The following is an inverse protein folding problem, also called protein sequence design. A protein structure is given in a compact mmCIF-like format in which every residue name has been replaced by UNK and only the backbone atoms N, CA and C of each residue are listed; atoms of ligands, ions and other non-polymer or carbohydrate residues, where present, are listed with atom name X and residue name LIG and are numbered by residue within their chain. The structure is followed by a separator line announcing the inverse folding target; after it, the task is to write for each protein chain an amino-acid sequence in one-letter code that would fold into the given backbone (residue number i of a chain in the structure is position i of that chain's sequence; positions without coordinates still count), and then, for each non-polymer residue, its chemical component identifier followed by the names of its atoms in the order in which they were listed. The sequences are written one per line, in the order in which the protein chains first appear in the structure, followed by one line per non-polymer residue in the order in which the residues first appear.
data_IF_330576010028
#
_entry.id   IF_330576010028
#
_cell.length_a   1.000
_cell.length_b   1.000
_cell.length_c   1.000
_cell.angle_alpha   90.00
_cell.angle_beta   90.00
_cell.angle_gamma   90.00
#
_symmetry.space_group_name_H-M   'P 1'
#
loop_
_entity.id
_entity.type
_entity.pdbx_description
1 polymer ?
#
# COMPACT_ATOMS: atom_id res chain seq x y z
N UNK A 1 23.15 -42.91 -21.89
CA UNK A 1 21.76 -42.86 -21.51
C UNK A 1 20.37 -42.28 -22.43
N UNK A 2 19.19 -42.64 -22.89
CA UNK A 2 18.44 -42.08 -22.99
C UNK A 2 16.99 -41.23 -22.21
N UNK A 3 17.14 -40.18 -22.27
CA UNK A 3 16.23 -39.07 -22.24
C UNK A 3 14.46 -39.47 -22.34
N UNK A 4 13.70 -40.17 -21.35
CA UNK A 4 12.12 -40.20 -21.88
C UNK A 4 11.56 -38.74 -21.89
N UNK A 5 10.36 -38.54 -23.19
CA UNK A 5 10.16 -37.24 -22.94
C UNK A 5 8.44 -37.54 -22.27
N UNK A 6 7.84 -37.22 -21.29
CA UNK A 6 6.87 -37.45 -20.75
C UNK A 6 5.82 -36.37 -21.13
N UNK A 7 5.09 -36.55 -22.02
CA UNK A 7 3.71 -35.70 -22.45
C UNK A 7 3.06 -36.09 -21.78
N UNK A 8 2.25 -34.88 -20.88
CA UNK A 8 1.35 -34.68 -20.23
C UNK A 8 0.11 -34.73 -20.89
N UNK A 9 -0.90 -35.56 -20.89
CA UNK A 9 -2.64 -34.83 -21.83
C UNK A 9 -3.23 -34.14 -21.13
N UNK A 10 -3.52 -32.79 -20.70
CA UNK A 10 -4.81 -32.18 -20.15
C UNK A 10 -5.82 -32.52 -20.93
N UNK A 11 -6.89 -33.19 -20.11
CA UNK A 11 -7.96 -33.41 -20.21
C UNK A 11 -8.81 -32.76 -19.82
N UNK A 12 -9.51 -31.86 -20.81
CA UNK A 12 -10.76 -30.48 -20.57
C UNK A 12 -12.20 -31.28 -20.78
N UNK A 13 -12.69 -31.61 -19.64
CA UNK A 13 -13.88 -32.03 -19.65
C UNK A 13 -14.92 -31.15 -19.92
N UNK A 14 -15.90 -30.72 -20.91
CA UNK A 14 -16.55 -30.15 -21.01
C UNK A 14 -17.86 -30.70 -20.55
N UNK A 15 -18.56 -30.24 -19.92
CA UNK A 15 -19.97 -30.69 -19.49
C UNK A 15 -21.59 -29.73 -19.47
N UNK A 16 -21.72 -30.06 -21.27
CA UNK A 16 -23.06 -29.57 -21.74
C UNK A 16 -24.71 -30.31 -20.73
N UNK A 17 -25.40 -29.49 -20.24
CA UNK A 17 -25.93 -29.78 -19.90
C UNK A 17 -27.92 -29.03 -21.26
N UNK A 18 -28.39 -29.80 -21.81
CA UNK A 18 -29.50 -29.66 -22.32
C UNK A 18 -30.07 -30.84 -22.60
N UNK A 19 -31.52 -30.89 -22.13
CA UNK A 19 -32.94 -31.22 -22.20
C UNK A 19 -33.58 -31.37 -20.58
N UNK A 20 -35.11 -31.10 -20.61
CA UNK A 20 -35.48 -30.55 -21.91
C UNK A 20 -37.43 -29.65 -21.58
N UNK A 21 -38.08 -29.74 -23.00
CA UNK A 21 -39.33 -29.20 -22.86
C UNK A 21 -40.50 -30.24 -22.89
N UNK A 22 -41.86 -29.77 -22.23
CA UNK A 22 -43.08 -30.13 -22.43
C UNK A 22 -44.07 -29.83 -21.16
N UNK A 23 -45.26 -29.90 -21.22
CA UNK A 23 -46.18 -28.70 -21.82
C UNK A 23 -47.76 -27.95 -20.75
N UNK A 24 -48.09 -26.78 -21.20
CA UNK A 24 -49.71 -26.46 -21.16
C UNK A 24 -49.11 -25.11 -20.00
N UNK A 25 -49.68 -24.47 -19.96
CA UNK A 25 -50.34 -23.51 -21.03
C UNK A 25 -51.32 -22.41 -20.95
N UNK A 26 -51.13 -20.99 -21.59
CA UNK A 26 -52.10 -19.87 -21.63
C UNK A 26 -51.70 -18.92 -21.99
N UNK A 27 -51.98 -18.41 -24.01
CA UNK A 27 -53.23 -17.49 -24.24
C UNK A 27 -51.46 -16.32 -24.34
N UNK A 28 -52.05 -16.60 -25.92
CA UNK A 28 -51.18 -15.20 -26.85
C UNK A 28 -51.48 -13.81 -26.13
N UNK A 29 -50.91 -13.44 -26.51
CA UNK A 29 -50.82 -11.81 -28.12
C UNK A 29 -50.07 -12.14 -29.15
N UNK A 30 -49.91 -11.47 -30.11
CA UNK A 30 -49.30 -11.51 -31.66
C UNK A 30 -48.22 -10.53 -32.25
N UNK A 31 -47.04 -10.65 -32.47
CA UNK A 31 -46.12 -9.87 -33.06
C UNK A 31 -46.03 -9.49 -34.18
N UNK A 32 -45.94 -8.21 -34.57
CA UNK A 32 -45.36 -7.57 -35.95
C UNK A 32 -44.88 -6.54 -35.73
N UNK A 33 -43.85 -6.25 -36.86
CA UNK A 33 -43.08 -6.33 -37.92
C UNK A 33 -41.35 -6.02 -37.91
N UNK A 34 -41.31 -6.52 -39.40
CA UNK A 34 -39.55 -6.88 -39.24
C UNK A 34 -39.33 -5.70 -40.47
N UNK A 35 -38.13 -5.58 -40.32
CA UNK A 35 -37.37 -4.44 -41.34
C UNK A 35 -35.36 -4.98 -40.59
N UNK A 36 -34.96 -5.33 -41.86
CA UNK A 36 -33.08 -5.81 -42.19
C UNK A 36 -32.75 -5.53 -43.14
N UNK A 37 -31.45 -5.65 -43.28
CA UNK A 37 -30.36 -4.71 -44.45
C UNK A 37 -30.06 -3.14 -44.50
N UNK A 38 -29.22 -2.69 -44.69
CA UNK A 38 -27.93 -3.12 -45.57
C UNK A 38 -26.44 -2.55 -44.90
N UNK A 39 -25.36 -3.26 -45.86
CA UNK A 39 -23.89 -2.82 -45.49
C UNK A 39 -24.09 -1.60 -46.29
N UNK A 40 -23.00 -1.13 -46.42
CA UNK A 40 -22.29 -0.55 -48.01
C UNK A 40 -20.55 -0.44 -47.82
N UNK A 41 -20.22 -1.00 -49.35
CA UNK A 41 -18.68 0.09 -49.21
C UNK A 41 -18.01 0.47 -50.69
N UNK A 42 -17.54 1.24 -50.53
CA UNK A 42 -16.75 1.53 -52.40
C UNK A 42 -15.76 2.84 -51.61
N UNK A 43 -14.30 3.52 -51.97
CA UNK A 43 -13.63 3.07 -52.82
C UNK A 43 -13.87 3.96 -54.23
N UNK A 44 -12.89 4.67 -54.79
CA UNK A 44 -11.50 4.96 -55.15
C UNK A 44 -11.19 6.16 -54.87
N UNK A 45 -9.39 6.26 -54.67
CA UNK A 45 -8.45 6.72 -55.63
C UNK A 45 -8.42 7.36 -56.15
N UNK A 46 -7.37 8.49 -57.14
CA UNK A 46 -5.82 8.25 -57.28
C UNK A 46 -5.38 9.87 -57.26
N UNK A 47 -3.84 9.60 -57.14
CA UNK A 47 -2.70 9.52 -56.44
C UNK A 47 -1.31 10.57 -56.99
N UNK A 48 -0.04 10.20 -56.30
CA UNK A 48 1.28 11.06 -56.87
C UNK A 48 1.42 12.14 -56.76
N UNK A 49 2.64 12.99 -56.51
CA UNK A 49 4.23 12.17 -56.58
C UNK A 49 4.88 13.03 -55.94
N UNK A 50 6.23 12.51 -55.23
CA UNK A 50 7.40 12.30 -55.45
C UNK A 50 8.21 13.61 -54.76
N UNK A 51 8.86 13.54 -53.48
CA UNK A 51 9.95 13.80 -52.88
C UNK A 51 11.11 14.79 -54.22
N UNK A 52 11.80 16.03 -53.48
CA UNK A 52 13.55 15.79 -53.12
C UNK A 52 13.71 16.72 -51.78
N UNK A 53 14.91 16.65 -51.11
CA UNK A 53 15.45 17.23 -49.88
C UNK A 53 16.13 18.76 -50.31
N UNK A 54 16.54 19.30 -49.44
CA UNK A 54 17.27 20.84 -49.14
C UNK A 54 17.49 21.12 -47.86
N UNK A 55 18.49 21.31 -47.51
CA UNK A 55 18.90 21.58 -46.12
C UNK A 55 18.90 23.38 -45.59
N UNK A 56 18.06 23.24 -44.06
CA UNK A 56 18.38 24.34 -43.09
C UNK A 56 19.12 24.43 -42.26
N UNK A 57 19.31 25.17 -41.64
CA UNK A 57 20.31 25.30 -40.40
C UNK A 57 20.11 25.91 -39.29
N UNK A 58 19.68 25.11 -38.03
CA UNK A 58 19.92 26.10 -36.68
C UNK A 58 18.67 26.75 -35.70
N UNK A 59 19.17 26.66 -34.60
CA UNK A 59 17.95 27.24 -33.59
C UNK A 59 16.67 26.61 -33.17
N UNK A 60 16.57 26.02 -31.76
CA UNK A 60 16.98 26.69 -30.92
C UNK A 60 16.67 25.66 -29.46
N UNK A 61 17.23 25.78 -27.99
CA UNK A 61 16.79 25.35 -26.98
C UNK A 61 16.62 24.32 -26.78
N UNK A 62 17.02 23.89 -25.30
CA UNK A 62 16.74 22.50 -24.51
C UNK A 62 15.31 22.61 -23.57
N UNK A 63 14.28 22.12 -23.95
CA UNK A 63 13.46 21.88 -22.91
C UNK A 63 13.98 20.39 -22.76
N UNK A 64 14.64 20.45 -21.26
CA UNK A 64 15.01 19.70 -20.35
C UNK A 64 14.11 19.44 -19.58
N UNK A 65 13.28 18.38 -19.82
CA UNK A 65 12.08 17.77 -18.95
C UNK A 65 12.58 18.25 -17.28
N UNK A 66 11.43 18.84 -16.69
CA UNK A 66 11.63 19.29 -15.52
C UNK A 66 10.71 18.16 -14.93
N UNK A 67 11.31 16.95 -14.47
CA UNK A 67 10.66 16.22 -13.42
C UNK A 67 10.71 16.54 -12.01
N UNK A 68 9.75 17.33 -11.98
CA UNK A 68 9.06 18.01 -10.89
C UNK A 68 8.82 16.90 -9.76
N UNK A 69 10.18 16.59 -9.14
CA UNK A 69 9.76 15.68 -7.78
C UNK A 69 8.87 16.04 -6.92
N UNK A 70 7.72 15.84 -6.68
CA UNK A 70 6.81 16.37 -6.09
C UNK A 70 7.00 15.87 -4.40
N UNK A 71 7.80 15.93 -3.98
CA UNK A 71 7.97 15.52 -2.34
C UNK A 71 6.81 15.00 -1.97
N UNK A 72 6.11 14.03 -1.15
CA UNK A 72 4.99 13.62 -0.61
C UNK A 72 5.24 14.62 0.31
N UNK A 73 4.23 14.79 1.43
CA UNK A 73 3.97 15.51 2.50
C UNK A 73 4.20 14.63 3.89
N UNK A 74 5.59 14.43 4.11
CA UNK A 74 5.62 13.18 5.03
C UNK A 74 5.04 13.66 6.23
N UNK A 75 4.29 13.06 6.84
CA UNK A 75 3.84 13.46 8.28
C UNK A 75 4.87 13.47 9.05
N UNK A 76 5.10 14.82 9.50
CA UNK A 76 5.89 14.52 10.47
C UNK A 76 6.00 14.10 12.24
N UNK A 77 6.22 12.51 11.89
CA UNK A 77 5.99 11.87 13.27
C UNK A 77 6.29 12.39 14.61
N UNK A 78 4.55 12.02 15.02
CA UNK A 78 4.82 13.28 16.76
C UNK A 78 4.86 12.39 17.73
N UNK A 79 5.69 11.16 17.25
CA UNK A 79 6.06 10.56 17.96
C UNK A 79 7.18 10.58 19.49
N UNK A 80 7.23 10.88 20.66
CA UNK A 80 8.17 11.11 21.54
C UNK A 80 9.57 11.07 21.62
N UNK A 81 10.24 12.30 21.79
CA UNK A 81 11.59 12.14 22.07
C UNK A 81 12.28 11.44 23.17
N UNK A 82 12.75 10.70 23.40
CA UNK A 82 13.06 10.10 24.79
C UNK A 82 14.84 10.04 25.14
N UNK A 83 15.38 10.53 26.00
CA UNK A 83 16.86 10.80 25.95
C UNK A 83 17.55 9.40 26.54
N UNK A 84 18.04 8.53 26.19
CA UNK A 84 18.56 7.04 26.55
C UNK A 84 19.11 6.94 27.34
N UNK A 85 20.04 8.77 27.38
CA UNK A 85 21.21 8.49 28.00
C UNK A 85 21.73 7.73 29.55
N UNK A 86 22.50 6.74 29.77
CA UNK A 86 22.31 6.37 30.84
C UNK A 86 21.39 4.57 30.81
N UNK A 87 20.97 4.06 29.65
CA UNK A 87 19.88 3.27 30.24
C UNK A 87 21.01 1.84 29.07
N UNK A 88 21.29 1.09 29.25
CA UNK A 88 21.75 -0.13 29.01
C UNK A 88 20.92 -1.11 28.55
N UNK A 89 19.73 -1.16 28.85
CA UNK A 89 18.45 -1.70 28.49
C UNK A 89 17.25 -1.60 28.18
N UNK A 90 16.30 -2.02 27.41
CA UNK A 90 14.90 -1.16 27.18
C UNK A 90 13.56 -1.29 28.77
N UNK A 91 14.08 -2.19 29.92
CA UNK A 91 13.91 -1.92 31.07
C UNK A 91 14.01 -0.90 31.48
N UNK A 92 15.23 -0.48 31.39
CA UNK A 92 16.02 1.20 32.10
C UNK A 92 15.60 2.20 31.25
N UNK A 93 15.24 1.77 30.27
CA UNK A 93 14.20 3.27 29.21
C UNK A 93 12.97 3.20 29.61
N UNK A 94 11.71 1.79 30.36
CA UNK A 94 11.04 2.03 30.63
C UNK A 94 10.80 2.77 32.06
N UNK A 95 11.46 1.81 32.94
CA UNK A 95 11.79 2.94 34.62
C UNK A 95 12.30 3.97 34.38
N UNK A 96 13.08 4.26 34.40
CA UNK A 96 13.35 5.42 33.91
C UNK A 96 13.59 7.19 33.33
N UNK A 97 12.85 6.68 31.96
CA UNK A 97 13.40 7.65 31.21
C UNK A 97 11.33 7.83 30.69
N UNK A 98 10.44 6.87 30.75
CA UNK A 98 8.95 6.66 30.29
C UNK A 98 8.06 7.63 31.60
N UNK A 99 7.42 9.08 31.29
CA UNK A 99 6.27 9.32 32.27
C UNK A 99 4.96 8.45 32.00
N UNK A 100 4.47 9.17 33.13
CA UNK A 100 3.16 8.78 33.69
C UNK A 100 2.20 8.75 32.83
N UNK A 101 1.47 8.15 32.20
CA UNK A 101 0.60 7.68 30.73
C UNK A 101 0.69 7.14 29.57
N UNK A 102 2.48 7.05 29.46
CA UNK A 102 3.10 7.08 28.39
C UNK A 102 3.22 5.31 27.80
N UNK A 103 2.80 5.23 26.34
CA UNK A 103 2.70 3.62 25.65
C UNK A 103 4.22 3.07 26.07
N UNK A 104 4.53 1.59 26.14
CA UNK A 104 5.34 1.12 25.58
C UNK A 104 5.01 -0.43 24.83
N UNK A 105 5.56 -1.08 24.00
CA UNK A 105 5.23 -2.36 23.89
C UNK A 105 6.50 -3.09 22.98
N UNK A 106 6.57 -4.68 23.51
CA UNK A 106 7.70 -4.80 22.45
C UNK A 106 7.02 -5.71 21.53
N UNK A 107 7.19 -5.71 20.19
CA UNK A 107 7.09 -6.73 19.19
C UNK A 107 8.52 -6.86 18.32
N UNK A 108 8.01 -7.98 17.33
CA UNK A 108 9.23 -8.15 16.52
C UNK A 108 8.99 -7.32 14.95
N UNK A 109 10.02 -7.27 14.66
CA UNK A 109 9.86 -6.15 13.38
C UNK A 109 10.72 -6.54 12.24
N UNK A 110 10.63 -7.07 11.06
CA UNK A 110 11.63 -7.59 10.35
C UNK A 110 12.46 -9.07 10.79
N UNK A 111 13.37 -8.95 11.34
CA UNK A 111 14.26 -10.44 12.44
C UNK A 111 14.44 -9.56 13.86
N UNK A 112 14.46 -8.48 14.05
CA UNK A 112 14.66 -7.47 15.02
C UNK A 112 13.68 -7.42 16.41
N UNK A 113 14.13 -7.78 17.57
CA UNK A 113 13.21 -7.31 18.77
C UNK A 113 13.29 -6.04 18.96
N UNK A 114 11.90 -5.03 18.83
CA UNK A 114 12.07 -3.72 19.04
C UNK A 114 11.26 -3.33 20.21
N UNK A 115 11.68 -2.46 21.00
CA UNK A 115 10.17 -1.65 22.08
C UNK A 115 10.15 -0.41 21.37
N UNK A 116 8.68 0.07 21.30
CA UNK A 116 8.22 0.54 20.71
C UNK A 116 7.58 1.48 22.07
N UNK A 117 8.10 3.08 22.06
CA UNK A 117 7.65 4.18 22.83
C UNK A 117 6.33 4.84 22.37
N UNK A 118 5.09 5.07 22.83
CA UNK A 118 4.48 5.76 22.51
C UNK A 118 4.00 6.98 23.06
N UNK A 119 3.62 8.30 22.48
CA UNK A 119 3.22 9.92 23.70
C UNK A 119 2.32 9.24 24.78
N UNK A 120 1.36 8.46 24.73
CA UNK A 120 0.10 7.93 25.48
C UNK A 120 -0.43 6.98 24.61
N UNK A 121 -2.10 6.31 25.39
CA UNK A 121 -2.45 5.12 24.78
C UNK A 121 -3.73 5.55 24.86
N UNK A 122 -4.81 4.77 24.17
CA UNK A 122 -6.38 4.46 24.02
C UNK A 122 -6.98 3.42 24.38
N UNK A 123 -8.36 3.04 24.87
CA UNK A 123 -8.81 1.73 25.06
C UNK A 123 -9.57 1.74 23.60
N UNK A 124 -9.04 0.57 22.74
CA UNK A 124 -9.27 0.18 21.93
C UNK A 124 -10.72 -0.57 21.65
N UNK A 125 -10.65 -0.83 23.05
CA UNK A 125 -12.03 -1.88 23.06
C UNK A 125 -11.21 -3.68 23.59
N UNK A 126 -12.13 -4.35 23.83
CA UNK A 126 -11.66 -5.74 24.83
C UNK A 126 -10.48 -5.54 25.50
N UNK A 127 -10.56 -4.17 25.92
CA UNK A 127 -9.26 -3.75 27.34
C UNK A 127 -7.89 -3.74 26.44
N UNK A 128 -7.50 -3.54 25.32
CA UNK A 128 -6.73 -3.40 24.78
C UNK A 128 -5.98 -2.06 24.85
N UNK A 129 -4.85 -1.38 25.39
CA UNK A 129 -4.69 -0.57 25.14
C UNK A 129 -3.91 -0.04 23.80
N UNK A 130 -3.97 0.80 22.53
CA UNK A 130 -3.57 1.10 21.86
C UNK A 130 -3.34 1.90 21.86
N UNK A 131 -1.83 2.83 20.31
CA UNK A 131 -1.37 3.83 20.42
C UNK A 131 -1.66 4.58 19.03
N UNK A 132 -1.06 5.43 18.57
CA UNK A 132 -1.06 6.20 17.01
C UNK A 132 0.15 6.78 17.21
N UNK A 133 1.06 6.88 17.41
CA UNK A 133 2.46 6.71 17.46
C UNK A 133 3.68 5.86 18.14
N UNK A 134 4.41 6.00 17.72
CA UNK A 134 5.95 5.23 18.79
C UNK A 134 6.95 5.61 18.00
N UNK A 135 7.90 6.05 19.29
CA UNK A 135 9.56 5.83 18.98
C UNK A 135 9.91 4.34 18.82
N UNK A 136 10.75 4.35 17.76
CA UNK A 136 11.40 2.84 17.38
C UNK A 136 12.43 2.42 17.92
N UNK A 137 13.00 1.64 19.21
CA UNK A 137 14.09 1.45 19.67
C UNK A 137 14.78 -0.19 19.11
N UNK A 138 15.42 -0.72 18.73
CA UNK A 138 16.58 -2.20 18.65
C UNK A 138 17.64 -1.61 19.66
N UNK A 139 18.62 -3.05 19.78
CA UNK A 139 19.76 -3.12 20.37
C UNK A 139 20.58 -3.25 19.04
N UNK A 140 21.50 -2.23 19.22
CA UNK A 140 23.04 -2.21 18.09
C UNK A 140 24.51 -2.79 19.48
N UNK A 141 24.67 -4.15 18.98
CA UNK A 141 25.72 -4.64 19.24
C UNK A 141 25.77 -4.76 21.06
N UNK A 142 24.00 -5.03 21.64
CA UNK A 142 24.05 -5.20 22.65
C UNK A 142 23.62 -3.55 23.55
N UNK A 143 23.45 -2.73 22.78
CA UNK A 143 23.13 -1.32 23.84
C UNK A 143 21.80 -1.08 22.84
N UNK A 144 20.94 -0.49 23.59
CA UNK A 144 19.29 0.23 23.09
C UNK A 144 19.85 1.52 21.78
N UNK A 145 19.17 1.53 21.30
CA UNK A 145 19.33 2.55 20.12
C UNK A 145 17.93 2.46 19.32
N UNK A 146 18.15 4.13 19.20
CA UNK A 146 16.50 4.54 18.34
C UNK A 146 17.03 4.64 17.05
N UNK A 147 16.30 4.07 16.29
CA UNK A 147 16.27 4.21 14.45
C UNK A 147 14.83 5.05 13.75
N UNK A 148 14.15 5.05 14.61
CA UNK A 148 12.53 6.07 13.88
C UNK A 148 11.69 6.08 14.37
N UNK A 149 10.73 6.75 13.86
CA UNK A 149 9.31 7.47 14.80
C UNK A 149 8.43 6.59 13.76
N UNK A 150 7.12 6.21 13.78
CA UNK A 150 5.90 6.38 13.24
C UNK A 150 4.59 7.12 13.95
N UNK A 151 3.64 7.44 12.92
CA UNK A 151 2.61 7.49 13.61
C UNK A 151 1.38 7.79 12.51
N UNK A 152 0.25 7.49 13.31
CA UNK A 152 -0.99 7.08 12.20
C UNK A 152 -2.09 8.65 12.38
N UNK A 153 -3.11 8.63 11.19
CA UNK A 153 -3.50 9.61 10.87
C UNK A 153 -4.77 10.12 12.46
N UNK A 154 -5.20 8.81 13.14
CA UNK A 154 -5.97 8.88 14.63
C UNK A 154 -6.15 7.56 15.19
N UNK A 155 -7.31 8.00 15.85
CA UNK A 155 -7.21 6.17 16.78
C UNK A 155 -8.01 5.37 15.95
N UNK A 156 -8.58 5.91 14.79
CA UNK A 156 -9.37 5.13 13.76
C UNK A 156 -8.16 4.02 13.41
N UNK A 157 -7.37 4.37 13.70
CA UNK A 157 -5.85 3.83 12.49
C UNK A 157 -4.96 3.23 13.57
N UNK A 158 -5.39 2.69 14.34
CA UNK A 158 -4.01 2.38 15.50
C UNK A 158 -2.66 1.48 15.02
N UNK A 159 -1.55 1.72 15.65
CA UNK A 159 -0.91 0.98 15.25
C UNK A 159 -0.84 -0.58 15.24
N UNK A 160 -0.24 -0.89 14.17
CA UNK A 160 -0.48 -2.66 13.76
C UNK A 160 0.40 -3.23 13.68
N UNK A 161 0.46 -4.92 13.35
CA UNK A 161 2.33 -5.87 13.26
C UNK A 161 1.50 -6.49 12.37
N UNK A 162 1.59 -7.26 11.83
CA UNK A 162 1.69 -8.64 10.56
C UNK A 162 2.70 -9.17 9.61
N UNK A 163 3.09 -10.28 9.81
CA UNK A 163 4.52 -10.89 9.18
C UNK A 163 5.73 -9.83 9.82
N UNK A 164 5.93 -9.58 10.74
CA UNK A 164 6.99 -8.60 10.67
C UNK A 164 7.01 -7.27 10.17
N UNK A 165 5.73 -6.85 9.39
CA UNK A 165 5.45 -5.41 9.22
C UNK A 165 4.71 -4.94 10.35
N UNK A 166 5.38 -3.34 10.71
CA UNK A 166 4.66 -2.54 11.29
C UNK A 166 4.18 -1.52 10.70
N UNK A 167 2.57 -1.46 10.55
CA UNK A 167 1.70 -0.80 10.19
C UNK A 167 1.16 0.19 10.49
N UNK A 168 1.29 1.49 9.62
CA UNK A 168 0.46 2.67 9.86
C UNK A 168 -0.58 3.00 9.13
N UNK A 169 -1.38 3.84 9.49
CA UNK A 169 -2.38 4.69 8.22
C UNK A 169 -3.30 5.51 8.70
N UNK A 170 -3.71 6.35 7.75
CA UNK A 170 -4.86 7.65 8.06
C UNK A 170 -6.30 7.40 6.91
N UNK A 171 -6.80 8.56 7.15
CA UNK A 171 -8.03 8.14 5.97
C UNK A 171 -7.43 8.38 4.81
N UNK A 172 -6.16 8.49 4.15
CA UNK A 172 -6.10 8.78 3.24
C UNK A 172 -5.14 7.90 2.57
N UNK A 173 -4.17 7.23 3.58
CA UNK A 173 -2.97 6.01 3.18
C UNK A 173 -2.61 5.38 4.15
N UNK A 174 -2.23 4.07 3.77
CA UNK A 174 -1.70 3.04 4.47
C UNK A 174 0.27 3.03 4.30
N UNK A 175 1.13 2.52 5.10
CA UNK A 175 2.62 2.36 5.51
C UNK A 175 2.53 1.41 5.86
N UNK A 176 3.73 0.83 5.45
CA UNK A 176 4.49 -0.42 6.79
C UNK A 176 5.84 -0.20 6.60
N UNK A 177 5.83 -0.84 7.76
CA UNK A 177 7.38 0.23 7.92
C UNK A 177 8.21 -1.59 8.30
N UNK A 178 9.68 -1.64 8.43
CA UNK A 178 10.49 -3.05 8.76
C UNK A 178 11.48 -2.55 9.71
N UNK A 179 12.08 -3.66 9.93
CA UNK A 179 13.78 -3.13 10.46
C UNK A 179 14.56 -4.37 9.57
N UNK A 180 15.79 -3.78 9.18
CA UNK A 180 17.16 -4.18 8.46
C UNK A 180 18.33 -3.62 8.29
N UNK A 181 19.25 -4.67 8.47
CA UNK A 181 21.05 -3.39 8.88
C UNK A 181 20.50 -2.86 9.83
N UNK A 182 19.57 -3.24 10.70
CA UNK A 182 19.70 -2.05 12.05
C UNK A 182 18.96 -0.78 11.96
N UNK A 183 17.95 -0.51 10.39
CA UNK A 183 17.78 0.66 10.40
C UNK A 183 15.92 0.67 10.55
N UNK A 184 15.43 1.49 10.89
CA UNK A 184 13.47 1.18 10.60
C UNK A 184 13.83 2.18 9.14
N UNK A 185 13.11 1.22 8.31
CA UNK A 185 13.17 1.35 6.76
C UNK A 185 11.76 1.69 5.94
N UNK A 186 11.23 1.92 5.12
CA UNK A 186 10.22 2.22 4.17
C UNK A 186 10.08 0.38 3.65
N UNK A 187 9.03 0.07 3.68
CA UNK A 187 8.67 -1.22 3.01
C UNK A 187 7.53 -0.86 2.06
N UNK A 188 6.38 -0.54 2.04
CA UNK A 188 5.80 -0.18 1.23
C UNK A 188 5.03 1.41 1.45
N UNK A 189 4.22 2.10 0.54
CA UNK A 189 3.34 2.86 1.35
C UNK A 189 2.34 3.00 -0.12
N UNK A 190 1.15 3.23 0.48
CA UNK A 190 0.30 3.95 -0.80
C UNK A 190 -1.05 4.97 0.01
N UNK A 191 -0.69 5.92 -1.26
CA UNK A 191 -1.70 7.26 -0.80
C UNK A 191 -2.41 7.58 -1.68
N UNK A 192 -3.29 8.39 -1.52
CA UNK A 192 -4.46 9.18 -2.30
C UNK A 192 -4.02 10.77 -2.01
N UNK A 193 -4.18 12.10 -2.87
CA UNK A 193 -3.95 13.28 -2.64
C UNK A 193 -4.73 13.34 -3.88
N UNK A 194 -5.49 14.95 -3.48
CA UNK A 194 -7.20 15.22 -4.05
C UNK A 194 -6.46 16.88 -4.43
N UNK A 195 -6.83 17.20 -5.98
CA UNK A 195 -6.38 18.53 -6.35
C UNK A 195 -7.26 19.99 -6.14
N UNK A 196 -7.27 21.00 -6.60
CA UNK A 196 -8.39 21.78 -5.94
C UNK A 196 -9.97 21.86 -5.91
N UNK A 197 -9.89 21.11 -7.31
CA UNK A 197 -11.24 20.68 -7.87
C UNK A 197 -11.96 19.27 -7.18
N UNK A 198 -11.11 18.71 -6.32
CA UNK A 198 -11.19 17.24 -5.73
C UNK A 198 -11.52 16.11 -6.58
N UNK A 199 -10.79 16.28 -7.23
CA UNK A 199 -10.27 14.71 -8.27
C UNK A 199 -9.10 14.34 -7.65
N UNK A 200 -9.61 12.87 -7.34
CA UNK A 200 -8.38 12.37 -6.24
C UNK A 200 -6.98 11.58 -7.52
N UNK A 201 -5.78 11.44 -6.54
CA UNK A 201 -4.85 10.65 -7.37
C UNK A 201 -4.21 9.65 -6.36
N UNK A 202 -3.55 8.43 -7.23
CA UNK A 202 -3.31 7.28 -6.04
C UNK A 202 -1.89 7.33 -6.28
N UNK A 203 -1.04 7.33 -5.50
CA UNK A 203 0.44 7.28 -5.62
C UNK A 203 1.04 5.72 -4.73
N UNK A 204 2.04 5.12 -5.07
CA UNK A 204 2.97 3.74 -4.53
C UNK A 204 4.14 4.00 -4.67
N UNK A 205 4.81 4.33 -3.40
CA UNK A 205 5.91 3.73 -2.82
C UNK A 205 6.64 2.74 -2.79
N UNK A 206 8.36 2.20 -2.68
CA UNK A 206 8.15 1.27 -1.80
C UNK A 206 9.67 0.86 -1.81
N UNK A 207 10.57 0.23 -0.88
CA UNK A 207 11.79 -0.13 -0.89
C UNK A 207 12.40 -0.15 -2.18
N UNK A 208 12.47 -0.74 -2.92
CA UNK A 208 12.71 -0.74 -4.89
C UNK A 208 12.67 0.24 -5.29
N UNK A 209 11.69 1.27 -5.27
CA UNK A 209 11.41 2.94 -6.18
C UNK A 209 10.30 3.38 -6.01
N UNK A 210 10.47 5.09 -5.98
CA UNK A 210 9.54 5.83 -5.62
C UNK A 210 8.39 6.02 -7.02
N UNK A 211 7.15 6.72 -6.14
CA UNK A 211 6.02 7.35 -6.65
C UNK A 211 5.54 6.83 -7.77
N UNK A 212 4.93 5.62 -7.94
CA UNK A 212 4.35 5.42 -9.16
C UNK A 212 2.50 5.77 -9.29
N UNK A 213 1.98 6.38 -9.65
CA UNK A 213 0.96 6.72 -9.99
C UNK A 213 -0.14 5.13 -10.33
N UNK A 214 -0.50 4.82 -9.13
CA UNK A 214 -1.11 4.04 -9.14
C UNK A 214 -2.78 3.72 -9.54
N UNK A 215 -3.88 2.67 -8.35
CA UNK A 215 -5.25 2.84 -8.68
C UNK A 215 -5.98 2.70 -7.35
N UNK A 216 -6.85 3.21 -6.79
CA UNK A 216 -7.68 3.29 -5.77
C UNK A 216 -7.85 1.53 -5.34
N UNK A 217 -7.41 0.45 -5.92
CA UNK A 217 -7.52 -0.79 -5.62
C UNK A 217 -6.28 -1.20 -4.76
N UNK A 218 -4.84 -0.54 -4.76
CA UNK A 218 -3.94 -0.95 -4.67
C UNK A 218 -4.03 -0.52 -2.95
N UNK A 219 -4.11 1.22 -2.75
CA UNK A 219 -4.56 1.02 -1.54
C UNK A 219 -5.49 0.53 -1.05
N UNK A 220 -6.89 0.30 -1.00
CA UNK A 220 -7.75 -0.48 -0.73
C UNK A 220 -7.31 -2.14 -0.71
N UNK A 221 -6.63 -2.75 -1.09
CA UNK A 221 -5.65 -4.11 -1.06
C UNK A 221 -5.08 -3.60 0.37
N UNK A 222 -3.84 -2.71 0.49
CA UNK A 222 -3.17 -2.18 1.93
C UNK A 222 -4.53 -1.88 2.88
N UNK A 223 -5.57 -1.53 2.68
CA UNK A 223 -6.11 -1.12 3.66
C UNK A 223 -6.70 -2.76 4.08
N UNK A 224 -7.23 -3.37 3.25
CA UNK A 224 -7.35 -4.73 3.75
C UNK A 224 -6.74 -5.68 4.54
N UNK A 225 -5.03 -5.59 3.71
CA UNK A 225 -4.05 -6.09 4.75
C UNK A 225 -3.70 -5.25 6.01
N UNK A 226 -4.32 -4.65 6.10
CA UNK A 226 -4.05 -3.50 7.83
C UNK A 226 -5.20 -3.94 8.23
N UNK A 227 -6.49 -3.71 7.82
CA UNK A 227 -7.73 -4.60 9.05
C UNK A 227 -7.23 -6.15 9.41
N UNK A 228 -6.94 -6.59 8.51
CA UNK A 228 -6.50 -8.21 8.98
C UNK A 228 -4.89 -8.25 9.54
N UNK A 229 -4.67 -7.32 9.93
CA UNK A 229 -3.32 -6.80 10.88
C UNK A 229 -3.17 -6.93 12.59
N UNK A 230 -2.95 -7.74 13.16
CA UNK A 230 -2.69 -7.50 15.04
C UNK A 230 -2.85 -6.06 15.43
N UNK A 231 -3.34 -5.48 15.55
CA UNK A 231 -3.16 -4.19 16.72
C UNK A 231 -2.62 -4.24 17.71
N UNK A 232 -1.21 -3.55 17.99
CA UNK A 232 -0.38 -3.86 19.08
C UNK A 232 -0.88 -2.82 20.51
N UNK A 233 -0.98 -4.10 21.37
CA UNK A 233 -1.35 -3.67 22.78
C UNK A 233 0.04 -3.39 23.60
N UNK A 234 -0.34 -1.76 24.16
CA UNK A 234 0.76 -0.99 24.90
C UNK A 234 0.24 -1.64 26.22
N UNK A 235 1.76 -1.50 26.61
CA UNK A 235 1.16 -1.38 28.70
C UNK A 235 1.49 0.21 29.07
N UNK A 236 0.71 0.83 29.54
CA UNK A 236 0.19 2.05 30.67
C UNK A 236 1.68 2.49 31.42
N UNK A 237 2.52 3.24 31.21
CA UNK A 237 3.37 3.15 32.48
C UNK A 237 2.81 4.19 33.66
N UNK A 238 2.84 3.72 34.64
CA UNK A 238 2.15 4.31 35.99
C UNK A 238 3.18 4.17 37.21
N UNK A 239 3.18 5.62 38.08
CA UNK A 239 4.41 5.84 38.53
C UNK A 239 4.06 6.41 40.21
#
# INVERSE_FOLDING_TARGET
MKKQLIIVVVVVILVAVLCGVNLSGGKNKDPREMMQIAESETITDSQQSLANEETTEESTEETVAETVMLEAPAEVATAPDIDITGCDTFTQIVDRKLEDGMGYANVTIGEEDVLLVSSGTFDNGDNLQAAIDATVFIYENGMPKMIGKISCGGTAYPLAVKDGLLYSAGGHFVQTNTVEDGRFQLYEHNWEEFDEDGNVKYFYESSEGQDVVTSEVNLQNMFEDYEAAETIGFTVVVK
#
